data_IF_344258188669
#
_entry.id   IF_344258188669
#
_cell.length_a   1.000
_cell.length_b   1.000
_cell.length_c   1.000
_cell.angle_alpha   90.00
_cell.angle_beta   90.00
_cell.angle_gamma   90.00
#
_symmetry.space_group_name_H-M   'P 1'
#
loop_
_entity.id
_entity.type
_entity.pdbx_description
1 polymer ?
#
# COMPACT_ATOMS: atom_id res chain seq x y z
N UNK A 1 11.19 -32.59 -7.70
CA UNK A 1 10.91 -33.29 -6.72
C UNK A 1 11.40 -32.33 -4.98
N UNK A 2 12.47 -31.81 -5.00
CA UNK A 2 13.62 -31.84 -3.88
C UNK A 2 12.92 -30.44 -3.53
N UNK A 3 12.53 -29.38 -4.32
CA UNK A 3 11.99 -27.53 -4.40
C UNK A 3 10.51 -27.69 -3.44
N UNK A 4 9.49 -29.03 -3.55
CA UNK A 4 8.28 -28.95 -3.13
C UNK A 4 8.35 -29.54 -1.21
N UNK A 5 9.47 -30.11 -1.63
CA UNK A 5 9.60 -30.92 0.03
C UNK A 5 10.41 -29.15 0.92
N UNK A 6 10.92 -28.87 0.38
CA UNK A 6 11.75 -27.49 0.75
C UNK A 6 10.30 -26.43 1.05
N UNK A 7 9.66 -26.50 0.19
CA UNK A 7 8.77 -25.21 0.21
C UNK A 7 7.79 -26.05 1.56
N UNK A 8 6.78 -27.66 1.58
CA UNK A 8 6.71 -27.87 2.89
C UNK A 8 7.27 -27.69 3.88
N UNK A 9 8.30 -27.68 4.33
CA UNK A 9 8.96 -28.12 5.63
C UNK A 9 9.41 -26.78 6.01
N UNK A 10 9.43 -25.91 5.29
CA UNK A 10 9.47 -24.35 5.69
C UNK A 10 8.55 -23.89 6.17
N UNK A 11 7.36 -24.25 5.53
CA UNK A 11 5.77 -23.78 5.46
C UNK A 11 5.40 -24.38 6.81
N UNK A 12 5.58 -26.20 7.36
CA UNK A 12 5.51 -26.25 8.80
C UNK A 12 6.63 -25.79 9.33
N UNK A 13 7.75 -25.06 9.38
CA UNK A 13 8.89 -24.08 10.74
C UNK A 13 7.91 -23.30 10.81
N UNK A 14 7.10 -22.24 9.68
CA UNK A 14 6.58 -21.00 10.28
C UNK A 14 5.58 -21.37 10.46
N UNK A 15 4.80 -21.99 10.11
CA UNK A 15 3.13 -22.33 11.04
C UNK A 15 3.38 -23.13 12.27
N UNK A 16 4.68 -23.61 12.40
CA UNK A 16 4.62 -24.58 14.14
C UNK A 16 5.33 -22.76 15.12
N UNK A 17 6.06 -22.12 14.19
CA UNK A 17 6.33 -20.81 15.18
C UNK A 17 5.02 -19.82 15.76
N UNK A 18 4.25 -19.82 14.68
CA UNK A 18 3.09 -19.23 14.71
C UNK A 18 2.54 -19.63 15.55
N UNK A 19 1.87 -21.23 15.89
CA UNK A 19 1.26 -21.41 16.96
C UNK A 19 1.80 -21.57 17.70
N UNK A 20 3.22 -21.53 17.91
CA UNK A 20 3.65 -21.60 19.39
C UNK A 20 3.09 -19.75 20.36
N UNK A 21 3.66 -19.05 19.13
CA UNK A 21 2.89 -17.24 19.36
C UNK A 21 1.18 -17.11 19.47
N UNK A 22 0.51 -18.13 19.10
CA UNK A 22 -0.91 -17.83 19.87
C UNK A 22 -0.54 -18.60 20.98
N UNK A 23 -0.32 -19.72 21.30
CA UNK A 23 -0.42 -20.18 22.50
C UNK A 23 0.15 -19.08 23.75
N UNK A 24 1.30 -18.63 23.36
CA UNK A 24 2.03 -17.87 24.01
C UNK A 24 0.85 -16.25 24.41
N UNK A 25 0.27 -15.75 23.32
CA UNK A 25 -0.77 -15.01 23.63
C UNK A 25 -1.80 -15.39 24.11
N UNK A 26 -2.66 -16.71 23.91
CA UNK A 26 -3.16 -17.32 24.39
C UNK A 26 -3.33 -16.98 26.04
N UNK A 27 -1.83 -17.29 26.59
CA UNK A 27 -2.07 -17.71 27.66
C UNK A 27 -1.58 -16.15 29.11
N UNK A 28 -1.89 -15.25 28.16
CA UNK A 28 -1.78 -13.93 28.98
C UNK A 28 -0.48 -13.40 30.09
N UNK A 29 0.36 -14.39 29.77
CA UNK A 29 1.62 -14.39 30.27
C UNK A 29 2.23 -12.75 29.70
N UNK A 30 2.57 -11.92 30.80
CA UNK A 30 3.50 -11.05 30.49
C UNK A 30 4.85 -11.50 29.65
N UNK A 31 5.33 -10.92 28.25
CA UNK A 31 6.14 -11.51 27.85
C UNK A 31 6.95 -10.63 27.76
N UNK A 32 8.36 -10.85 28.47
CA UNK A 32 9.75 -9.96 28.21
C UNK A 32 10.19 -10.20 26.95
N UNK A 33 10.57 -9.13 25.87
CA UNK A 33 11.37 -9.65 24.71
C UNK A 33 12.87 -8.96 25.06
N UNK A 34 13.35 -9.88 25.07
CA UNK A 34 14.93 -9.91 25.08
C UNK A 34 15.70 -9.64 23.81
N UNK A 35 16.67 -9.42 23.93
CA UNK A 35 17.77 -9.37 22.59
C UNK A 35 18.03 -10.57 22.15
N UNK A 36 17.99 -11.69 22.88
CA UNK A 36 18.08 -13.34 21.99
C UNK A 36 16.99 -13.61 21.16
N UNK A 37 16.19 -13.05 21.76
CA UNK A 37 14.46 -13.13 21.18
C UNK A 37 14.64 -12.34 19.57
N UNK A 38 14.77 -11.07 19.86
CA UNK A 38 14.95 -10.07 18.88
C UNK A 38 16.17 -10.41 17.84
N UNK A 39 17.00 -10.89 18.09
CA UNK A 39 17.81 -11.58 16.89
C UNK A 39 17.59 -12.68 16.41
N UNK A 40 17.20 -13.99 17.40
CA UNK A 40 15.98 -14.96 16.59
C UNK A 40 15.11 -14.44 15.54
N UNK A 41 14.22 -13.65 15.80
CA UNK A 41 13.40 -13.24 15.12
C UNK A 41 13.90 -12.01 13.41
N UNK A 42 15.23 -11.81 13.66
CA UNK A 42 16.25 -10.93 12.60
C UNK A 42 16.52 -12.07 12.11
N UNK A 43 16.93 -13.15 11.96
CA UNK A 43 17.54 -13.95 11.76
C UNK A 43 16.13 -14.96 10.82
N UNK A 44 15.21 -15.02 11.80
CA UNK A 44 14.20 -15.82 10.66
C UNK A 44 13.63 -14.87 9.86
N UNK A 45 13.21 -13.80 10.04
CA UNK A 45 12.84 -12.61 9.07
C UNK A 45 13.58 -12.33 7.78
N UNK A 46 15.02 -12.63 8.30
CA UNK A 46 16.09 -12.40 6.91
C UNK A 46 16.28 -13.92 5.72
N UNK A 47 15.79 -14.74 6.81
CA UNK A 47 16.16 -16.04 5.84
C UNK A 47 14.87 -16.02 5.14
N UNK A 48 13.48 -15.52 5.52
CA UNK A 48 12.03 -15.61 5.03
C UNK A 48 12.18 -14.81 3.51
N UNK A 49 12.88 -13.58 3.99
CA UNK A 49 13.38 -12.82 2.82
C UNK A 49 14.15 -13.23 1.45
N UNK A 50 14.91 -13.61 2.10
CA UNK A 50 15.80 -13.86 1.07
C UNK A 50 15.28 -15.38 0.37
N UNK A 51 14.69 -16.18 0.87
CA UNK A 51 14.14 -17.58 0.31
C UNK A 51 13.05 -16.91 -0.84
N UNK A 52 12.32 -15.77 -0.55
CA UNK A 52 10.80 -15.36 -1.39
C UNK A 52 11.70 -14.44 -2.34
N UNK A 53 12.54 -13.55 -2.01
CA UNK A 53 12.95 -13.15 -2.84
C UNK A 53 14.02 -14.24 -4.39
N UNK A 54 14.55 -14.69 -3.36
CA UNK A 54 15.59 -15.60 -5.06
C UNK A 54 14.79 -16.84 -5.61
N UNK A 55 13.24 -17.12 -4.85
CA UNK A 55 12.60 -17.96 -5.25
C UNK A 55 11.15 -17.00 -6.64
N UNK A 56 11.58 -15.62 -6.39
CA UNK A 56 10.56 -14.66 -7.10
C UNK A 56 9.31 -14.87 -6.85
N UNK A 57 8.97 -15.46 -5.36
CA UNK A 57 7.84 -15.44 -4.91
C UNK A 57 7.01 -14.06 -4.66
N UNK A 58 7.86 -12.77 -4.48
CA UNK A 58 7.29 -11.45 -4.38
C UNK A 58 6.58 -11.03 -6.10
N UNK A 59 6.80 -12.12 -7.04
CA UNK A 59 5.59 -11.53 -7.68
C UNK A 59 4.29 -12.44 -7.57
N UNK A 60 3.91 -13.13 -6.33
CA UNK A 60 2.74 -13.14 -5.87
C UNK A 60 2.58 -11.91 -4.99
N UNK A 61 1.36 -11.37 -4.63
CA UNK A 61 0.65 -10.59 -3.23
C UNK A 61 1.15 -10.76 -2.03
N UNK A 62 0.67 -11.68 -1.41
CA UNK A 62 1.00 -12.26 -0.29
C UNK A 62 2.66 -12.22 -0.40
N UNK A 63 3.39 -12.92 -1.34
CA UNK A 63 5.12 -12.67 -1.34
C UNK A 63 5.27 -11.64 -1.01
N UNK A 64 4.82 -10.26 -1.44
CA UNK A 64 4.73 -9.32 -1.26
C UNK A 64 4.59 -9.18 -0.21
N UNK A 65 3.57 -9.16 0.76
CA UNK A 65 3.42 -8.74 1.87
C UNK A 65 4.53 -9.59 3.06
N UNK A 66 4.68 -10.39 2.36
CA UNK A 66 5.68 -11.55 3.64
C UNK A 66 7.35 -10.81 3.65
N UNK A 67 7.68 -10.06 2.09
CA UNK A 67 8.48 -9.64 2.04
C UNK A 67 8.35 -8.05 2.85
N UNK A 68 7.76 -7.22 2.52
CA UNK A 68 7.55 -5.85 3.29
C UNK A 68 7.34 -5.45 4.67
N UNK A 69 6.21 -6.54 5.29
CA UNK A 69 5.40 -6.55 6.58
C UNK A 69 6.88 -6.52 7.40
N UNK A 70 7.79 -7.17 7.81
CA UNK A 70 8.75 -7.14 8.82
C UNK A 70 9.30 -5.72 8.34
N UNK A 71 9.38 -5.53 7.35
CA UNK A 71 10.33 -3.45 7.34
C UNK A 71 9.20 -2.69 8.00
N UNK A 72 7.91 -2.43 8.03
CA UNK A 72 7.34 -1.62 8.35
C UNK A 72 6.89 -1.84 10.32
N UNK A 73 6.95 -3.33 10.64
CA UNK A 73 6.29 -3.59 11.98
C UNK A 73 7.63 -3.65 12.61
N UNK A 74 8.55 -4.29 12.49
CA UNK A 74 9.97 -4.70 12.71
C UNK A 74 10.61 -3.57 13.39
N UNK A 75 11.07 -2.51 12.28
CA UNK A 75 11.54 -1.51 12.19
C UNK A 75 10.88 -0.52 13.11
N UNK A 76 9.75 -0.28 13.32
CA UNK A 76 9.05 0.33 14.15
C UNK A 76 9.37 0.08 15.94
N UNK A 77 8.92 -1.80 15.72
CA UNK A 77 9.42 -2.15 17.65
C UNK A 77 10.61 -1.80 17.66
N UNK A 78 11.83 -1.95 16.38
CA UNK A 78 12.94 -1.90 17.17
C UNK A 78 13.07 -0.06 17.50
N UNK A 79 12.87 0.80 16.69
CA UNK A 79 12.95 2.36 17.47
C UNK A 79 12.28 2.13 18.75
N UNK A 80 11.22 1.96 19.09
CA UNK A 80 10.83 1.91 20.51
C UNK A 80 11.39 1.15 21.22
N UNK A 81 11.79 -0.15 20.80
CA UNK A 81 13.15 -0.63 22.03
C UNK A 81 14.44 -0.39 22.20
N UNK A 82 15.02 0.66 21.06
CA UNK A 82 16.14 0.91 21.53
C UNK A 82 16.59 2.43 21.61
N UNK A 83 15.63 3.13 21.28
CA UNK A 83 15.69 4.57 20.89
C UNK A 83 14.40 5.34 21.81
N UNK A 84 13.35 4.02 22.16
CA UNK A 84 12.16 4.72 22.98
C UNK A 84 11.27 5.69 21.83
N UNK A 85 11.20 5.94 21.05
CA UNK A 85 10.51 6.25 20.09
C UNK A 85 8.94 5.54 19.86
N UNK A 86 8.00 6.16 20.55
CA UNK A 86 6.84 5.70 20.55
C UNK A 86 5.59 7.06 20.04
N UNK A 87 4.49 6.46 19.35
CA UNK A 87 3.94 7.66 18.91
C UNK A 87 2.73 7.59 20.08
N UNK A 88 2.54 6.54 21.04
CA UNK A 88 1.60 6.76 21.81
C UNK A 88 2.57 6.18 23.26
N UNK A 89 1.68 6.82 24.57
CA UNK A 89 2.69 6.12 25.44
C UNK A 89 1.38 5.38 26.21
N UNK A 90 2.21 4.33 25.96
CA UNK A 90 1.56 2.72 26.14
C UNK A 90 2.35 1.68 26.99
N UNK A 91 1.69 1.36 27.76
CA UNK A 91 2.68 0.09 28.33
C UNK A 91 3.62 -0.60 27.71
N UNK A 92 4.88 -0.80 28.67
CA UNK A 92 5.42 -1.83 27.32
C UNK A 92 5.34 -3.19 27.26
N UNK A 93 3.96 -3.77 28.29
CA UNK A 93 3.20 -5.06 27.94
C UNK A 93 2.70 -5.25 26.43
N UNK A 94 1.60 -3.85 26.16
CA UNK A 94 0.84 -4.03 25.36
C UNK A 94 1.79 -4.10 24.03
N UNK A 95 3.01 -2.65 24.50
CA UNK A 95 3.81 -3.26 22.80
C UNK A 95 4.45 -4.91 22.65
N UNK A 96 4.91 -5.30 23.58
CA UNK A 96 5.47 -6.67 23.58
C UNK A 96 4.14 -7.24 22.92
N UNK A 97 3.12 -7.68 23.24
CA UNK A 97 1.59 -8.40 22.71
C UNK A 97 1.70 -7.68 21.35
N UNK A 98 1.33 -6.69 21.08
CA UNK A 98 1.26 -6.15 19.79
C UNK A 98 2.13 -6.20 18.92
N UNK A 99 3.42 -6.40 19.31
CA UNK A 99 4.31 -7.47 18.38
C UNK A 99 4.13 -8.44 18.15
N UNK A 100 4.03 -9.83 18.93
CA UNK A 100 3.93 -10.86 18.97
C UNK A 100 2.87 -11.71 18.53
N UNK A 101 1.59 -10.72 18.28
CA UNK A 101 0.21 -10.89 17.33
C UNK A 101 0.92 -10.29 15.72
N UNK A 102 1.52 -9.68 15.08
CA UNK A 102 2.38 -9.19 14.19
C UNK A 102 3.23 -10.35 14.04
N UNK A 103 4.00 -10.63 14.77
CA UNK A 103 4.82 -11.75 14.40
C UNK A 103 4.24 -13.49 13.85
N UNK A 104 2.99 -13.74 14.82
CA UNK A 104 2.34 -14.58 14.50
C UNK A 104 1.41 -14.79 13.19
N UNK A 105 0.66 -13.54 12.97
CA UNK A 105 0.06 -13.31 11.90
C UNK A 105 0.86 -13.59 10.72
N UNK A 106 2.14 -13.01 10.76
CA UNK A 106 3.48 -12.88 9.54
C UNK A 106 3.30 -14.08 9.42
N UNK A 107 4.07 -15.39 10.48
CA UNK A 107 4.51 -16.42 10.77
C UNK A 107 3.30 -17.59 9.83
N UNK A 108 2.32 -17.23 10.09
CA UNK A 108 1.06 -17.59 9.55
C UNK A 108 0.51 -17.52 8.02
N UNK A 109 0.92 -16.48 7.69
CA UNK A 109 0.57 -15.99 5.75
C UNK A 109 1.90 -16.32 5.48
N UNK A 110 3.11 -16.64 5.98
CA UNK A 110 4.24 -17.33 5.67
C UNK A 110 4.24 -18.82 5.48
N UNK A 111 3.90 -19.38 6.25
CA UNK A 111 2.99 -21.10 6.33
C UNK A 111 2.15 -20.97 5.07
N UNK A 112 0.74 -20.64 4.82
CA UNK A 112 -0.18 -20.59 3.95
C UNK A 112 0.16 -20.44 2.38
N UNK A 113 0.97 -18.96 2.35
CA UNK A 113 1.22 -18.82 0.95
C UNK A 113 2.56 -19.87 0.38
N UNK A 114 3.31 -20.16 1.05
CA UNK A 114 4.35 -21.54 0.84
C UNK A 114 3.27 -22.66 -0.18
N UNK A 115 2.05 -22.99 0.82
CA UNK A 115 1.42 -24.08 0.77
C UNK A 115 -0.04 -24.32 -0.87
N UNK A 116 -0.19 -22.92 -0.60
CA UNK A 116 -1.32 -22.54 -1.67
C UNK A 116 -1.30 -22.77 -2.68
N UNK A 117 -2.03 -22.97 -3.55
CA UNK A 117 -2.01 -22.87 -5.05
C UNK A 117 -2.36 -21.01 -5.70
N UNK A 118 -1.35 -21.08 -6.48
CA UNK A 118 -1.54 -19.78 -6.87
C UNK A 118 -2.25 -19.91 -8.46
N UNK A 119 -2.96 -18.82 -8.53
CA UNK A 119 -3.71 -18.80 -9.61
C UNK A 119 -3.52 -18.38 -11.07
N UNK A 120 -2.19 -17.47 -11.17
CA UNK A 120 -1.49 -17.10 -12.21
C UNK A 120 -0.03 -17.74 -11.89
N UNK A 121 -0.20 -18.25 -13.90
CA UNK A 121 1.18 -19.04 -13.99
C UNK A 121 1.92 -17.82 -14.75
N UNK A 122 3.07 -17.33 -14.14
CA UNK A 122 4.32 -16.10 -14.32
C UNK A 122 4.41 -16.80 -16.18
N UNK A 123 4.73 -17.97 -16.49
CA UNK A 123 4.72 -17.75 -18.04
C UNK A 123 4.01 -17.66 -18.69
N UNK A 124 2.71 -17.82 -18.46
CA UNK A 124 1.73 -17.50 -19.54
C UNK A 124 1.44 -15.68 -19.54
N UNK A 125 1.52 -14.83 -18.57
CA UNK A 125 1.58 -13.72 -18.93
C UNK A 125 2.60 -13.06 -19.91
N UNK A 126 3.72 -13.58 -19.59
CA UNK A 126 4.92 -13.69 -20.42
C UNK A 126 4.88 -13.97 -22.23
N UNK A 127 3.83 -14.23 -22.46
CA UNK A 127 3.40 -14.66 -23.60
C UNK A 127 2.38 -13.63 -24.46
N UNK A 128 1.72 -12.61 -23.53
CA UNK A 128 0.75 -11.69 -24.06
C UNK A 128 1.46 -10.17 -24.64
N UNK A 129 2.91 -10.72 -24.81
CA UNK A 129 3.60 -9.37 -24.86
C UNK A 129 3.28 -9.02 -26.53
N UNK A 130 2.10 -9.32 -27.46
CA UNK A 130 1.85 -9.89 -29.09
C UNK A 130 0.49 -9.18 -29.57
N UNK A 131 -0.48 -8.31 -28.86
CA UNK A 131 -1.32 -8.13 -29.20
C UNK A 131 -2.11 -6.14 -29.31
N UNK A 132 -2.42 -5.82 -30.10
CA UNK A 132 -2.77 -4.62 -30.70
C UNK A 132 -2.01 -3.39 -30.30
N UNK A 133 -1.87 -3.09 -31.72
CA UNK A 133 -1.28 -1.91 -32.20
C UNK A 133 -1.56 -1.05 -32.74
N UNK A 134 -2.71 -0.51 -32.47
CA UNK A 134 -3.48 1.18 -32.82
C UNK A 134 -4.13 1.22 -31.39
N UNK A 135 -3.32 2.14 -30.93
CA UNK A 135 -4.08 2.88 -29.93
C UNK A 135 -4.14 4.55 -30.37
N UNK A 136 -5.52 5.18 -30.05
CA UNK A 136 -5.74 6.47 -29.92
C UNK A 136 -5.49 7.11 -29.19
N UNK A 137 -4.07 7.87 -28.12
CA UNK A 137 -3.77 8.44 -27.40
C UNK A 137 -4.57 10.03 -27.51
N UNK A 138 -5.11 10.42 -28.20
CA UNK A 138 -5.39 11.90 -28.39
C UNK A 138 -6.53 12.01 -26.87
N UNK A 139 -7.50 11.26 -27.17
CA UNK A 139 -8.76 11.22 -26.55
C UNK A 139 -8.28 11.16 -24.69
N UNK A 140 -8.01 9.94 -24.61
CA UNK A 140 -7.42 9.80 -23.39
C UNK A 140 -6.96 11.03 -22.86
N UNK A 141 -5.66 11.61 -23.57
CA UNK A 141 -4.77 12.87 -23.43
C UNK A 141 -6.07 13.66 -23.03
N UNK A 142 -6.67 14.53 -23.87
CA UNK A 142 -8.07 15.57 -23.38
C UNK A 142 -8.45 15.35 -22.37
N UNK A 143 -9.49 14.03 -21.79
CA UNK A 143 -9.61 13.77 -20.57
C UNK A 143 -8.35 14.01 -19.35
N UNK A 144 -7.30 13.80 -19.65
CA UNK A 144 -6.18 13.65 -18.38
C UNK A 144 -5.90 15.21 -18.73
N UNK A 145 -6.01 15.58 -19.56
CA UNK A 145 -5.29 17.00 -19.31
C UNK A 145 -6.98 18.49 -18.43
N UNK A 146 -8.46 17.54 -18.59
CA UNK A 146 -9.28 18.20 -17.90
C UNK A 146 -9.12 17.95 -16.53
N UNK A 147 -8.70 16.82 -16.11
CA UNK A 147 -8.65 16.56 -14.77
C UNK A 147 -7.26 17.29 -14.36
N UNK A 148 -6.25 17.35 -14.85
CA UNK A 148 -4.76 18.16 -14.43
C UNK A 148 -5.57 19.24 -14.26
N UNK A 149 -6.14 20.11 -15.04
CA UNK A 149 -6.62 21.53 -14.91
C UNK A 149 -7.65 21.50 -13.87
N UNK A 150 -8.32 20.78 -13.35
CA UNK A 150 -9.15 21.06 -12.67
C UNK A 150 -8.75 20.97 -11.11
N UNK A 151 -7.71 19.70 -10.95
CA UNK A 151 -6.80 20.05 -9.63
C UNK A 151 -5.84 20.83 -9.83
N UNK A 152 -5.53 21.50 -11.01
CA UNK A 152 -4.68 22.51 -10.65
C UNK A 152 -5.50 24.05 -10.06
N UNK A 153 -6.71 24.08 -10.49
CA UNK A 153 -7.65 24.81 -10.20
C UNK A 153 -7.91 25.12 -9.01
N UNK A 154 -8.18 24.08 -8.46
CA UNK A 154 -8.84 23.42 -7.07
C UNK A 154 -7.32 24.09 -6.19
N UNK A 155 -5.81 23.76 -6.52
CA UNK A 155 -4.63 24.19 -5.69
C UNK A 155 -4.13 25.67 -6.04
N UNK A 156 -4.94 26.59 -6.40
CA UNK A 156 -4.62 27.67 -6.98
C UNK A 156 -3.87 28.73 -6.14
N UNK A 157 -4.44 28.51 -4.88
CA UNK A 157 -3.95 29.20 -3.95
C UNK A 157 -2.96 28.71 -2.76
N UNK A 158 -2.33 27.36 -3.55
CA UNK A 158 -1.48 26.60 -2.52
C UNK A 158 -0.11 27.38 -2.89
N UNK A 159 0.57 27.90 -2.21
CA UNK A 159 2.16 28.12 -2.21
C UNK A 159 3.15 26.92 -2.23
N UNK A 160 4.35 26.70 -2.69
CA UNK A 160 5.35 25.47 -2.30
C UNK A 160 5.79 26.06 -0.53
N UNK A 161 6.24 27.22 -0.31
CA UNK A 161 6.28 27.82 0.70
C UNK A 161 5.37 27.35 2.26
N UNK A 162 4.24 27.25 1.72
CA UNK A 162 2.81 26.56 2.42
C UNK A 162 3.05 25.26 2.90
N UNK A 163 4.32 23.92 2.40
CA UNK A 163 4.79 22.63 2.52
C UNK A 163 5.05 22.86 3.96
N UNK A 164 6.10 23.98 4.08
CA UNK A 164 6.58 23.91 5.40
C UNK A 164 5.73 24.33 6.37
N UNK A 165 4.79 25.18 6.50
CA UNK A 165 3.92 25.96 7.10
C UNK A 165 2.87 25.32 7.94
N UNK A 166 2.05 24.30 7.06
CA UNK A 166 0.83 23.87 7.29
C UNK A 166 0.48 22.66 7.12
N UNK A 167 0.27 21.82 8.10
CA UNK A 167 -0.11 20.68 8.35
C UNK A 167 -0.79 19.95 7.29
N UNK A 168 -0.72 18.60 6.82
CA UNK A 168 -0.76 17.78 5.48
C UNK A 168 -2.32 17.67 5.48
N UNK A 169 -3.26 18.30 6.93
CA UNK A 169 -4.49 18.26 6.91
C UNK A 169 -5.34 18.96 6.34
N UNK A 170 -4.94 20.35 6.75
CA UNK A 170 -5.29 21.79 6.36
C UNK A 170 -4.53 21.95 5.23
N UNK A 171 -4.09 21.81 3.77
CA UNK A 171 -3.25 21.50 3.00
C UNK A 171 -4.09 20.77 2.25
N UNK A 172 -4.91 19.57 2.07
CA UNK A 172 -5.98 18.91 1.95
C UNK A 172 -7.43 19.30 2.24
N UNK A 173 -7.91 19.88 3.08
CA UNK A 173 -9.41 20.30 3.12
C UNK A 173 -9.10 21.85 2.68
N UNK A 174 -8.12 22.44 2.41
CA UNK A 174 -8.08 24.00 1.38
C UNK A 174 -8.62 23.23 -0.38
N UNK A 175 -8.15 22.06 -0.47
CA UNK A 175 -8.49 21.49 -1.56
C UNK A 175 -9.98 20.86 -1.76
N UNK A 176 -10.75 21.61 -2.36
CA UNK A 176 -12.50 21.22 -2.34
C UNK A 176 -12.13 19.60 -2.55
N UNK A 177 -13.00 18.28 -1.77
CA UNK A 177 -12.93 16.99 -1.68
C UNK A 177 -13.70 16.17 -2.86
N UNK A 178 -14.39 17.42 -3.86
CA UNK A 178 -15.16 17.26 -4.88
C UNK A 178 -14.08 16.31 -6.25
N UNK A 179 -14.34 15.57 -6.57
CA UNK A 179 -13.93 14.55 -7.60
C UNK A 179 -12.50 14.06 -7.32
N UNK A 180 -12.10 13.83 -6.20
CA UNK A 180 -11.10 13.31 -5.59
C UNK A 180 -10.75 11.72 -6.16
N UNK A 181 -12.06 11.25 -6.58
CA UNK A 181 -11.87 9.84 -7.17
C UNK A 181 -11.27 9.75 -9.15
N UNK A 182 -11.28 11.49 -9.37
CA UNK A 182 -10.91 11.26 -10.64
C UNK A 182 -9.52 11.06 -10.96
N UNK A 183 -8.63 11.68 -10.04
CA UNK A 183 -7.25 11.05 -9.80
C UNK A 183 -6.65 9.38 -10.45
N UNK A 184 -7.41 8.86 -10.30
CA UNK A 184 -7.66 7.09 -10.45
C UNK A 184 -7.75 7.53 -12.02
N UNK A 185 -8.04 8.10 -13.13
CA UNK A 185 -8.12 8.00 -14.20
C UNK A 185 -6.31 8.71 -14.52
N UNK A 186 -6.31 10.04 -13.71
CA UNK A 186 -4.93 10.21 -14.44
C UNK A 186 -3.83 9.78 -14.04
N UNK A 187 -3.54 9.11 -13.26
CA UNK A 187 -2.60 7.65 -12.23
C UNK A 187 -2.88 6.35 -13.83
N UNK A 188 -3.79 6.03 -13.78
CA UNK A 188 -4.04 4.88 -14.72
C UNK A 188 -3.62 5.06 -15.57
N UNK A 189 -4.09 6.67 -17.07
CA UNK A 189 -3.57 6.93 -17.81
C UNK A 189 -2.27 6.90 -17.96
N UNK A 190 -1.50 7.58 -17.00
CA UNK A 190 -0.06 6.97 -16.49
C UNK A 190 0.58 5.72 -16.63
N UNK A 191 0.10 5.22 -16.11
CA UNK A 191 0.28 3.38 -16.25
C UNK A 191 -0.11 3.15 -17.39
N UNK A 192 -0.76 3.31 -18.19
CA UNK A 192 -0.94 2.98 -19.62
C UNK A 192 0.46 3.34 -20.62
N UNK A 193 0.43 4.95 -20.13
CA UNK A 193 1.72 5.60 -21.28
C UNK A 193 2.96 4.54 -20.72
N UNK A 194 3.26 4.01 -19.51
CA UNK A 194 4.24 3.54 -19.21
C UNK A 194 4.58 2.67 -19.58
N UNK A 195 3.14 1.53 -19.63
CA UNK A 195 3.03 0.13 -20.15
C UNK A 195 3.59 0.17 -22.08
N UNK A 196 3.04 1.36 -22.61
CA UNK A 196 3.18 1.61 -23.79
C UNK A 196 4.86 2.00 -24.49
N UNK A 197 5.26 2.74 -23.53
CA UNK A 197 6.79 2.96 -23.36
C UNK A 197 7.63 1.69 -23.05
N UNK A 198 7.51 1.41 -21.81
CA UNK A 198 8.60 0.77 -21.38
C UNK A 198 8.71 -0.94 -21.99
N UNK A 199 7.05 -1.47 -21.88
CA UNK A 199 6.62 -2.58 -22.28
C UNK A 199 6.43 -3.13 -24.11
N UNK A 200 5.69 -2.53 -24.32
CA UNK A 200 5.06 -2.37 -25.71
C UNK A 200 6.02 -1.55 -26.57
N UNK A 201 6.69 -0.58 -26.50
CA UNK A 201 7.50 0.12 -26.97
C UNK A 201 6.87 1.00 -27.97
N UNK A 202 5.77 1.17 -28.27
CA UNK A 202 5.08 1.68 -29.14
C UNK A 202 4.98 3.62 -29.22
N UNK A 203 5.99 3.70 -28.04
CA UNK A 203 5.65 5.48 -28.34
C UNK A 203 7.68 5.87 -27.89
N UNK A 204 7.53 6.85 -28.66
CA UNK A 204 8.73 7.82 -29.04
C UNK A 204 9.38 8.58 -27.52
N UNK A 205 10.33 8.64 -27.35
CA UNK A 205 10.97 9.57 -26.44
C UNK A 205 9.85 11.07 -26.74
N UNK A 206 9.95 11.29 -27.75
CA UNK A 206 9.33 12.98 -27.64
C UNK A 206 7.73 12.77 -27.04
N UNK A 207 6.88 11.73 -28.31
CA UNK A 207 5.34 11.92 -27.72
C UNK A 207 5.17 11.33 -26.57
N UNK A 208 6.29 10.49 -25.68
CA UNK A 208 5.86 10.33 -24.22
C UNK A 208 5.83 11.53 -23.42
N UNK A 209 6.88 12.24 -23.81
CA UNK A 209 7.41 13.61 -23.11
C UNK A 209 5.63 14.22 -22.99
N UNK A 210 5.34 14.54 -24.22
CA UNK A 210 4.01 15.57 -24.78
C UNK A 210 2.48 14.62 -24.38
N UNK A 211 2.44 13.31 -24.36
CA UNK A 211 1.30 12.90 -23.08
C UNK A 211 1.69 12.53 -21.13
N UNK A 212 2.58 13.45 -21.18
CA UNK A 212 2.84 12.81 -20.24
C UNK A 212 2.74 14.37 -19.34
N UNK A 213 2.70 15.61 -19.92
CA UNK A 213 2.47 17.20 -19.44
C UNK A 213 1.32 17.01 -18.37
N UNK A 214 0.14 16.30 -18.70
CA UNK A 214 -1.34 16.42 -17.85
C UNK A 214 -0.51 15.79 -16.88
N UNK A 215 -0.46 14.64 -16.22
CA UNK A 215 -0.17 13.47 -15.52
C UNK A 215 1.34 14.75 -14.75
N UNK A 216 2.29 15.05 -15.37
CA UNK A 216 3.35 15.90 -14.53
C UNK A 216 2.38 16.94 -13.73
N UNK A 217 1.68 18.16 -14.31
CA UNK A 217 0.95 18.60 -14.05
C UNK A 217 0.15 18.10 -12.25
N UNK A 218 -0.52 17.17 -12.80
CA UNK A 218 -1.17 16.49 -11.72
C UNK A 218 -0.15 16.27 -10.87
N UNK A 219 1.27 15.73 -10.82
CA UNK A 219 2.18 15.64 -9.77
C UNK A 219 2.75 16.57 -9.55
N UNK A 220 2.60 17.56 -10.08
CA UNK A 220 2.70 19.13 -9.34
C UNK A 220 2.17 19.94 -8.26
N UNK A 221 0.55 19.20 -8.51
CA UNK A 221 -0.17 19.77 -7.69
C UNK A 221 -0.40 18.65 -5.99
N UNK A 222 0.42 17.52 -6.54
CA UNK A 222 0.29 16.31 -5.14
C UNK A 222 1.61 16.45 -4.18
N UNK A 223 2.32 17.61 -4.79
CA UNK A 223 3.44 17.89 -3.93
C UNK A 223 3.14 19.45 -3.40
N UNK A 224 1.97 20.28 -3.98
CA UNK A 224 1.25 21.42 -3.44
C UNK A 224 0.56 21.04 -1.93
N UNK A 225 -0.04 19.81 -2.46
CA UNK A 225 -1.00 19.17 -1.11
C UNK A 225 0.30 18.40 0.10
N UNK A 226 1.19 17.84 -1.05
CA UNK A 226 1.93 17.47 0.13
C UNK A 226 1.53 15.60 0.29
N UNK A 227 1.11 15.07 -0.59
CA UNK A 227 1.05 14.18 -0.70
C UNK A 227 1.99 13.21 -1.30
N UNK A 228 2.60 12.18 -1.21
CA UNK A 228 3.41 11.38 -1.64
C UNK A 228 2.51 10.36 -2.19
N UNK A 229 1.90 9.42 -1.55
CA UNK A 229 1.58 7.95 -1.68
C UNK A 229 0.68 8.29 -3.05
N UNK A 230 0.53 8.54 -3.60
CA UNK A 230 -0.26 8.45 -5.31
C UNK A 230 1.41 8.76 -6.58
N UNK A 231 2.02 9.65 -5.98
CA UNK A 231 3.37 9.49 -6.45
C UNK A 231 4.39 8.12 -6.10
N UNK A 232 4.71 7.53 -5.07
CA UNK A 232 5.08 6.00 -4.66
C UNK A 232 4.30 5.19 -5.54
N UNK A 233 2.71 5.23 -5.67
CA UNK A 233 2.12 4.20 -6.38
C UNK A 233 2.19 3.90 -8.06
N UNK A 234 2.70 5.39 -8.23
CA UNK A 234 2.91 5.67 -9.87
C UNK A 234 4.08 4.90 -10.19
N UNK A 235 5.07 5.44 -8.98
CA UNK A 235 6.75 4.83 -9.14
C UNK A 235 6.73 3.04 -8.85
N UNK A 236 6.20 2.45 -8.16
CA UNK A 236 5.70 1.29 -7.88
C UNK A 236 5.31 0.29 -9.01
N UNK A 237 4.49 1.50 -9.98
CA UNK A 237 4.04 0.43 -11.53
C UNK A 237 4.99 0.69 -11.94
N UNK A 238 5.89 1.60 -12.53
CA UNK A 238 7.34 1.65 -12.94
C UNK A 238 8.09 1.07 -12.75
N UNK A 239 8.46 0.31 -11.62
CA UNK A 239 9.24 -0.52 -11.06
C UNK A 239 8.60 -1.85 -11.98
N UNK A 240 7.23 -2.65 -11.27
CA UNK A 240 6.92 -3.52 -11.57
C UNK A 240 6.88 -3.47 -13.28
N UNK A 241 6.48 -2.72 -14.54
CA UNK A 241 6.54 -3.10 -15.66
C UNK A 241 7.82 -3.11 -15.89
N UNK A 242 9.28 -2.56 -15.02
CA UNK A 242 10.26 -2.84 -15.61
C UNK A 242 11.17 -4.23 -15.47
N UNK A 243 10.52 -5.06 -14.28
CA UNK A 243 10.83 -6.00 -14.22
C UNK A 243 9.84 -7.22 -14.71
N UNK A 244 8.46 -7.06 -15.01
CA UNK A 244 7.97 -7.84 -16.16
C UNK A 244 8.77 -7.81 -17.17
N UNK A 245 9.25 -6.79 -18.19
CA UNK A 245 9.92 -6.51 -19.15
C UNK A 245 11.42 -7.52 -18.89
N UNK A 246 11.76 -7.43 -17.78
CA UNK A 246 12.70 -8.57 -17.09
C UNK A 246 12.45 -9.68 -17.10
N UNK A 247 11.59 -10.12 -16.90
CA UNK A 247 11.42 -11.68 -16.96
C UNK A 247 11.12 -11.48 -15.11
N UNK A 248 10.91 -10.67 -14.63
CA UNK A 248 10.70 -10.41 -13.28
C UNK A 248 11.89 -11.10 -12.44
N UNK A 249 13.51 -10.80 -13.21
CA UNK A 249 14.43 -10.61 -12.50
C UNK A 249 14.57 -9.36 -11.88
N UNK A 250 15.69 -8.77 -10.87
CA UNK A 250 15.25 -7.24 -10.62
C UNK A 250 17.18 -7.19 -11.17
N UNK A 251 17.10 -6.02 -12.10
CA UNK A 251 18.26 -5.71 -12.64
C UNK A 251 19.11 -4.15 -11.95
N UNK A 252 19.70 -4.39 -11.72
CA UNK A 252 21.02 -3.44 -11.01
C UNK A 252 20.32 -2.49 -11.21
N UNK A 253 19.63 -1.39 -12.05
CA UNK A 253 19.28 -0.51 -12.74
C UNK A 253 18.00 -0.27 -11.51
N UNK A 254 17.23 -1.22 -11.85
CA UNK A 254 16.00 -1.32 -11.20
C UNK A 254 15.96 -0.96 -9.50
N UNK A 255 16.51 -1.61 -8.90
CA UNK A 255 17.05 -1.85 -7.70
C UNK A 255 18.28 -0.36 -7.35
N UNK A 256 18.69 0.04 -7.94
CA UNK A 256 19.41 1.68 -7.45
C UNK A 256 18.46 2.55 -8.08
N UNK A 257 17.81 2.66 -8.76
CA UNK A 257 16.57 3.51 -9.01
C UNK A 257 15.60 3.72 -7.92
N UNK A 258 15.03 2.32 -7.18
CA UNK A 258 14.08 2.25 -5.82
C UNK A 258 14.69 2.61 -5.03
N UNK A 259 15.94 2.06 -4.53
CA UNK A 259 16.90 3.24 -3.69
C UNK A 259 17.00 4.58 -3.41
N UNK A 260 17.06 5.20 -4.80
CA UNK A 260 17.35 6.18 -5.04
C UNK A 260 15.82 7.12 -4.73
N UNK A 261 14.52 6.51 -4.85
CA UNK A 261 13.18 6.99 -5.32
C UNK A 261 13.11 7.05 -3.39
N UNK A 262 13.13 5.89 -2.86
CA UNK A 262 13.36 5.61 -1.45
C UNK A 262 13.80 6.98 -0.28
N UNK A 263 14.81 7.31 -0.62
CA UNK A 263 15.76 8.28 -0.16
C UNK A 263 15.21 9.35 -0.59
N UNK A 264 14.36 9.90 -1.33
CA UNK A 264 13.97 11.22 -1.90
C UNK A 264 12.69 11.37 -1.56
N UNK A 265 11.52 10.26 -0.94
CA UNK A 265 10.72 10.22 0.17
C UNK A 265 10.64 10.83 1.15
N UNK A 266 12.12 10.02 1.89
CA UNK A 266 12.46 10.49 3.07
C UNK A 266 13.06 11.40 3.20
N UNK A 267 13.88 12.47 2.55
CA UNK A 267 14.68 13.41 1.92
C UNK A 267 13.12 14.37 2.32
N UNK A 268 12.33 14.43 1.23
CA UNK A 268 11.20 14.94 1.32
C UNK A 268 10.36 15.34 2.58
N UNK A 269 10.18 14.10 3.09
CA UNK A 269 9.62 14.02 4.37
C UNK A 269 10.39 14.86 5.92
N UNK A 270 11.90 14.60 5.60
CA UNK A 270 12.56 15.47 6.18
C UNK A 270 12.61 17.42 5.83
N UNK A 271 12.12 17.58 4.71
CA UNK A 271 12.32 19.05 4.68
C UNK A 271 10.92 19.59 5.10
N UNK A 272 9.98 18.54 5.15
CA UNK A 272 8.74 19.07 5.81
C UNK A 272 8.11 19.00 7.24
N UNK A 273 8.95 18.19 7.70
CA UNK A 273 8.98 18.39 9.44
C UNK A 273 9.75 19.93 9.52
N UNK A 274 9.08 20.69 10.16
CA UNK A 274 9.69 21.55 11.23
C UNK A 274 11.31 21.66 11.41
N UNK A 275 11.92 22.73 11.39
CA UNK A 275 13.56 22.45 11.62
C UNK A 275 13.40 22.85 13.86
N UNK A 276 12.29 23.33 13.91
CA UNK A 276 12.57 23.59 15.48
C UNK A 276 11.46 22.52 16.01
N UNK A 277 11.29 21.43 15.35
CA UNK A 277 10.47 20.45 16.15
C UNK A 277 11.66 19.36 16.45
N UNK A 278 11.10 18.75 17.73
CA UNK A 278 12.54 18.10 18.62
C UNK A 278 12.71 17.08 17.36
N UNK A 279 14.10 15.92 17.60
CA UNK A 279 14.48 15.08 17.14
C UNK A 279 13.69 13.58 16.49
N UNK A 280 13.10 13.91 17.41
CA UNK A 280 12.47 12.04 17.64
C UNK A 280 10.84 12.04 16.77
N UNK A 281 10.35 13.60 16.89
CA UNK A 281 9.61 14.30 16.42
C UNK A 281 9.27 14.77 14.99
N UNK A 282 10.62 15.25 14.24
CA UNK A 282 10.99 15.34 12.96
C UNK A 282 11.49 13.78 12.23
N UNK A 283 12.00 12.62 12.88
CA UNK A 283 12.50 11.33 12.37
C UNK A 283 10.90 10.47 12.38
N UNK A 284 9.80 10.92 12.91
CA UNK A 284 8.54 10.45 13.12
C UNK A 284 8.17 11.14 11.46
N UNK A 285 8.24 12.32 11.59
CA UNK A 285 7.33 12.49 10.36
C UNK A 285 8.01 12.18 8.74
N UNK A 286 9.58 12.30 9.19
CA UNK A 286 10.48 12.05 8.07
C UNK A 286 10.34 10.27 7.37
N UNK A 287 9.65 9.46 8.88
CA UNK A 287 9.53 7.60 8.60
C UNK A 287 8.06 7.77 8.49
N UNK A 288 7.36 8.36 8.57
CA UNK A 288 6.14 8.16 8.64
C UNK A 288 5.06 7.29 7.76
N UNK A 289 5.79 7.85 6.47
CA UNK A 289 5.43 6.40 5.21
C UNK A 289 5.71 5.35 5.75
N UNK A 290 6.35 4.86 6.79
CA UNK A 290 7.28 3.53 6.73
C UNK A 290 6.80 3.04 8.30
N UNK A 291 7.03 4.04 9.33
CA UNK A 291 6.98 3.64 11.02
C UNK A 291 5.40 3.17 11.35
N UNK A 292 5.02 3.52 10.63
CA UNK A 292 2.97 3.61 11.88
C UNK A 292 2.65 2.54 11.68
N UNK A 293 2.84 1.04 10.57
CA UNK A 293 1.81 0.43 10.86
C UNK A 293 1.19 -0.18 12.33
N UNK A 294 2.14 -0.35 13.34
CA UNK A 294 1.55 -0.97 14.57
C UNK A 294 1.01 -0.04 15.28
N UNK A 295 1.02 1.36 15.35
CA UNK A 295 0.86 2.13 16.48
C UNK A 295 -0.61 2.28 16.28
N UNK A 296 -1.58 1.85 15.67
CA UNK A 296 -2.92 2.13 15.82
C UNK A 296 -3.01 0.34 16.72
N UNK A 297 -2.57 -0.63 16.09
CA UNK A 297 -2.89 -1.78 17.07
C UNK A 297 -2.33 -1.75 18.97
N UNK A 298 -1.15 -0.70 18.56
CA UNK A 298 -0.93 -0.52 20.25
C UNK A 298 -2.01 0.46 20.86
N UNK A 299 -2.84 1.20 20.10
CA UNK A 299 -3.54 2.25 20.82
C UNK A 299 -4.70 0.91 21.20
N UNK A 300 -5.23 0.62 20.26
CA UNK A 300 -6.22 -0.62 20.26
C UNK A 300 -6.36 -1.75 21.29
N UNK A 301 -5.09 -2.08 21.58
CA UNK A 301 -4.89 -3.33 22.51
C UNK A 301 -5.22 -2.23 23.72
N UNK A 302 -4.97 -1.27 23.63
CA UNK A 302 -4.35 -0.53 25.03
C UNK A 302 -5.58 -0.27 25.98
N UNK A 303 -6.63 0.26 25.39
CA UNK A 303 -8.04 1.04 25.12
C UNK A 303 -8.90 -0.29 25.85
N UNK A 304 -8.80 -1.72 25.83
CA UNK A 304 -9.88 -2.48 25.96
C UNK A 304 -10.84 -2.50 25.07
N UNK A 305 -10.80 -2.31 23.76
CA UNK A 305 -12.04 -1.84 22.83
C UNK A 305 -12.55 -3.53 22.84
N UNK A 306 -14.15 -3.00 22.95
CA UNK A 306 -14.86 -4.43 23.58
C UNK A 306 -15.72 -4.23 22.74
N UNK A 307 -15.73 -3.40 21.54
CA UNK A 307 -16.84 -2.98 20.39
C UNK A 307 -16.17 -4.01 19.32
N UNK A 308 -16.44 -5.46 18.88
CA UNK A 308 -16.30 -6.23 18.02
C UNK A 308 -17.00 -5.80 17.06
N UNK A 309 -16.34 -5.60 15.69
CA UNK A 309 -17.04 -5.09 14.29
C UNK A 309 -17.29 -6.56 13.40
N UNK A 310 -17.48 -7.68 14.13
CA UNK A 310 -17.29 -9.03 13.57
C UNK A 310 -17.35 -8.68 12.08
N UNK A 311 -16.02 -8.67 11.72
CA UNK A 311 -16.09 -8.44 10.32
C UNK A 311 -16.54 -7.29 9.10
N UNK A 312 -17.35 -6.69 9.97
CA UNK A 312 -18.33 -5.73 9.38
C UNK A 312 -17.54 -4.40 8.98
N UNK A 313 -16.63 -3.75 9.22
CA UNK A 313 -15.42 -3.15 8.64
C UNK A 313 -14.73 -3.82 7.37
N UNK A 314 -14.94 -5.08 6.62
CA UNK A 314 -14.53 -5.62 5.56
C UNK A 314 -15.51 -5.33 4.83
N UNK A 315 -16.74 -5.57 5.14
CA UNK A 315 -17.84 -5.09 4.22
C UNK A 315 -18.14 -3.27 3.86
N UNK A 316 -17.41 -2.98 4.62
CA UNK A 316 -17.35 -1.36 4.38
C UNK A 316 -17.25 -0.76 2.50
N UNK A 317 -16.26 -1.74 2.35
CA UNK A 317 -16.01 -1.37 0.86
C UNK A 317 -17.01 -0.77 -0.24
N UNK A 318 -18.32 -1.26 0.32
CA UNK A 318 -19.64 -1.24 -0.86
C UNK A 318 -19.96 0.19 -0.58
N UNK A 319 -20.08 0.52 0.48
CA UNK A 319 -20.13 2.14 0.96
C UNK A 319 -19.31 3.48 0.39
N UNK A 320 -17.73 2.94 0.15
CA UNK A 320 -16.72 3.71 -0.20
C UNK A 320 -17.06 3.82 -2.23
N UNK A 321 -17.81 2.56 -2.49
CA UNK A 321 -18.49 2.73 -4.04
C UNK A 321 -19.40 4.34 -4.17
N UNK A 322 -20.22 4.58 -3.09
CA UNK A 322 -21.31 5.46 -3.39
C UNK A 322 -20.43 6.58 -3.53
N UNK A 323 -21.09 7.51 -4.05
CA UNK A 323 -20.34 9.17 -4.04
C UNK A 323 -21.06 9.79 -2.67
N UNK A 324 -19.95 11.07 -2.10
CA UNK A 324 -20.82 11.35 -0.58
C UNK A 324 -21.92 12.25 -1.20
N UNK A 325 -22.07 13.45 -2.85
CA UNK A 325 -23.33 13.70 -3.32
C UNK A 325 -24.62 12.88 -3.40
N UNK A 326 -24.35 11.50 -3.61
CA UNK A 326 -25.46 10.42 -3.93
C UNK A 326 -25.88 9.84 -2.50
N UNK A 327 -24.95 10.10 -1.11
CA UNK A 327 -25.40 9.45 -0.30
C UNK A 327 -26.14 10.00 0.80
N UNK A 328 -27.74 9.31 1.44
CA UNK A 328 -28.50 9.49 1.78
C UNK A 328 -27.99 9.56 3.67
N UNK A 329 -28.11 11.13 4.26
CA UNK A 329 -27.57 11.16 5.26
C UNK A 329 -25.70 11.49 5.39
N UNK A 330 -25.11 11.16 6.20
CA UNK A 330 -23.93 10.79 6.45
C UNK A 330 -23.14 10.46 6.40
N UNK A 331 -22.20 10.26 5.53
CA UNK A 331 -21.20 9.18 4.83
C UNK A 331 -20.25 8.55 5.87
N UNK A 332 -19.92 6.89 6.52
CA UNK A 332 -19.83 6.67 7.61
C UNK A 332 -18.10 6.73 7.31
N UNK A 333 -17.35 7.52 8.00
CA UNK A 333 -15.97 7.63 8.35
C UNK A 333 -15.37 6.15 8.03
N UNK A 334 -14.26 6.49 7.70
CA UNK A 334 -13.22 5.34 6.98
C UNK A 334 -12.81 5.13 8.57
N UNK A 335 -12.07 3.83 9.28
CA UNK A 335 -11.62 3.42 9.94
C UNK A 335 -10.04 4.77 10.61
N UNK A 336 -9.26 4.68 9.63
CA UNK A 336 -8.36 5.48 9.51
C UNK A 336 -9.07 6.77 9.82
N UNK A 337 -10.10 7.57 9.95
CA UNK A 337 -10.57 8.51 9.81
C UNK A 337 -11.00 8.98 11.25
N UNK A 338 -11.87 7.84 11.95
CA UNK A 338 -12.46 7.02 12.89
C UNK A 338 -11.67 6.85 13.91
N UNK A 339 -10.33 6.36 13.61
CA UNK A 339 -8.53 6.32 14.39
C UNK A 339 -8.60 7.47 14.79
N UNK A 340 -8.36 8.83 14.02
CA UNK A 340 -8.26 10.10 13.95
C UNK A 340 -8.94 10.78 15.11
N UNK A 341 -10.32 10.51 14.93
CA UNK A 341 -11.00 11.62 15.59
C UNK A 341 -11.14 10.51 17.11
N UNK A 342 -10.27 9.43 17.51
CA UNK A 342 -10.89 8.32 18.77
C UNK A 342 -9.51 9.20 19.35
N UNK A 343 -8.29 9.34 19.09
CA UNK A 343 -7.41 9.97 19.55
C UNK A 343 -6.58 11.54 19.76
N UNK A 344 -7.51 12.28 18.76
CA UNK A 344 -7.53 13.97 19.00
C UNK A 344 -8.71 14.08 19.60
N UNK A 345 -8.12 15.61 20.64
CA UNK A 345 -9.43 16.01 21.55
C UNK A 345 -9.32 16.84 20.45
N UNK A 346 -11.31 16.88 20.96
CA UNK A 346 -12.26 17.89 19.59
C UNK A 346 -11.65 19.21 19.77
N UNK A 347 -11.08 19.52 20.65
CA UNK A 347 -10.41 20.93 20.34
C UNK A 347 -8.68 20.82 19.98
N UNK A 348 -8.85 20.02 19.13
CA UNK A 348 -6.96 20.22 18.39
C UNK A 348 -7.29 19.95 17.00
N UNK A 349 -7.24 21.30 16.59
CA UNK A 349 -7.30 21.59 14.66
C UNK A 349 -6.70 20.80 13.88
N UNK A 350 -5.77 19.97 14.49
CA UNK A 350 -4.85 19.24 13.75
C UNK A 350 -4.30 17.71 13.98
N UNK A 351 -5.45 17.20 13.08
CA UNK A 351 -5.42 15.86 13.29
C UNK A 351 -4.21 15.29 12.20
N UNK A 352 -3.32 14.75 12.54
CA UNK A 352 -2.01 13.64 11.76
C UNK A 352 -2.94 12.35 11.05
N UNK A 353 -3.18 12.40 9.73
CA UNK A 353 -3.36 11.29 8.95
C UNK A 353 -2.99 10.08 9.12
N UNK A 354 -3.03 8.77 9.85
CA UNK A 354 -2.66 7.83 10.64
C UNK A 354 -2.95 6.26 9.39
N UNK A 355 -1.59 5.38 9.48
CA UNK A 355 -2.39 4.71 8.71
C UNK A 355 -2.92 3.47 9.33
N UNK A 356 -4.11 3.45 9.16
CA UNK A 356 -5.03 1.93 9.77
C UNK A 356 -4.52 0.88 8.90
N UNK A 357 -3.93 -0.39 9.62
CA UNK A 357 -3.97 -1.17 8.97
C UNK A 357 -4.44 -2.45 8.78
N UNK A 358 -4.09 -3.77 8.19
CA UNK A 358 -5.14 -4.90 8.21
C UNK A 358 -4.41 -5.87 9.41
N UNK A 359 -3.65 -5.62 9.95
CA UNK A 359 -3.36 -6.13 11.35
C UNK A 359 -4.45 -5.47 12.23
N UNK A 360 -4.58 -3.92 12.88
CA UNK A 360 -5.78 -3.26 13.56
C UNK A 360 -7.13 -3.93 12.79
N UNK A 361 -7.13 -4.05 11.68
CA UNK A 361 -8.45 -4.18 11.20
C UNK A 361 -9.02 -5.63 11.38
N UNK A 362 -8.11 -6.53 11.27
CA UNK A 362 -8.30 -7.88 11.92
C UNK A 362 -8.35 -7.68 13.31
N UNK A 363 -8.01 -7.20 14.49
CA UNK A 363 -7.74 -6.85 15.43
C UNK A 363 -8.90 -6.25 16.58
N UNK A 364 -9.23 -5.25 15.44
CA UNK A 364 -10.23 -4.83 15.66
C UNK A 364 -12.03 -5.67 15.53
N UNK A 365 -11.91 -6.52 14.64
CA UNK A 365 -12.70 -7.27 14.43
C UNK A 365 -12.69 -8.46 14.92
N UNK A 366 -11.88 -9.11 14.99
CA UNK A 366 -11.37 -10.41 15.61
C UNK A 366 -10.66 -10.72 16.98
N UNK A 367 -10.38 -10.18 17.59
CA UNK A 367 -8.93 -9.49 18.49
C UNK A 367 -7.74 -10.40 18.47
N UNK A 368 -7.56 -11.20 19.19
CA UNK A 368 -6.87 -12.57 19.35
C UNK A 368 -6.77 -13.24 17.89
N UNK A 369 -8.32 -13.37 17.67
CA UNK A 369 -8.34 -14.50 16.40
C UNK A 369 -8.37 -14.15 15.28
N UNK A 370 -7.38 -12.85 14.99
CA UNK A 370 -7.43 -12.25 13.69
C UNK A 370 -6.43 -12.78 13.28
N UNK A 371 -5.66 -13.37 14.45
CA UNK A 371 -3.83 -14.45 14.34
C UNK A 371 -4.29 -15.14 12.89
N UNK A 372 -5.75 -15.86 12.98
CA UNK A 372 -5.79 -16.80 12.10
C UNK A 372 -6.72 -16.30 10.82
N UNK A 373 -7.60 -15.14 11.12
CA UNK A 373 -8.50 -15.02 10.49
C UNK A 373 -7.90 -14.30 9.06
N UNK A 374 -7.30 -12.88 9.58
CA UNK A 374 -6.18 -12.18 8.59
C UNK A 374 -5.72 -12.84 7.65
N UNK A 375 -5.01 -14.03 7.80
CA UNK A 375 -4.04 -14.64 6.90
C UNK A 375 -4.59 -15.53 5.92
N UNK A 376 -6.37 -16.04 6.35
CA UNK A 376 -6.74 -16.56 5.44
C UNK A 376 -7.83 -15.71 4.75
N UNK A 377 -7.84 -14.28 5.12
CA UNK A 377 -8.71 -13.31 4.13
C UNK A 377 -7.37 -13.34 3.28
N UNK A 378 -6.28 -12.83 3.50
CA UNK A 378 -5.45 -12.14 2.69
C UNK A 378 -4.80 -13.26 1.77
N UNK A 379 -5.16 -14.36 2.07
CA UNK A 379 -4.49 -15.40 0.75
C UNK A 379 -5.84 -16.15 -0.07
N UNK A 380 -6.92 -15.94 0.28
CA UNK A 380 -7.81 -16.08 -0.11
C UNK A 380 -8.35 -15.06 -1.23
N UNK A 381 -8.14 -13.67 -0.68
CA UNK A 381 -8.63 -12.32 -1.58
C UNK A 381 -7.18 -12.37 -2.60
N UNK A 382 -5.77 -13.15 -2.28
CA UNK A 382 -5.10 -12.63 -3.35
C UNK A 382 -5.33 -13.97 -4.37
N UNK A 383 -6.12 -15.41 -3.92
CA UNK A 383 -6.23 -16.25 -4.69
C UNK A 383 -7.57 -15.61 -5.30
N UNK A 384 -8.32 -15.48 -5.06
CA UNK A 384 -9.39 -14.70 -5.82
C UNK A 384 -9.34 -14.17 -7.21
N UNK A 385 -8.15 -13.15 -6.66
CA UNK A 385 -7.87 -11.88 -7.48
C UNK A 385 -7.04 -12.39 -9.10
N UNK A 386 -5.85 -13.01 -8.56
CA UNK A 386 -5.49 -14.12 -9.58
C UNK A 386 -5.82 -14.72 -10.57
N UNK A 387 -7.15 -15.02 -10.19
CA UNK A 387 -8.21 -16.20 -10.86
C UNK A 387 -8.99 -14.83 -11.40
N UNK A 388 -9.46 -13.97 -11.31
CA UNK A 388 -10.18 -13.04 -11.79
C UNK A 388 -9.89 -12.39 -13.00
N UNK A 389 -8.57 -11.57 -12.51
CA UNK A 389 -7.34 -10.99 -13.64
C UNK A 389 -6.92 -11.86 -14.48
N UNK A 390 -7.31 -13.35 -14.83
CA UNK A 390 -6.31 -13.64 -15.25
C UNK A 390 -5.13 -14.04 -16.11
N UNK A 391 -5.27 -14.05 -17.42
CA UNK A 391 -3.93 -14.09 -18.17
C UNK A 391 -3.61 -12.58 -18.23
N UNK A 392 -4.42 -11.69 -17.44
CA UNK A 392 -3.82 -9.99 -18.24
C UNK A 392 -2.74 -9.42 -17.24
N UNK A 393 -1.48 -9.05 -17.89
CA UNK A 393 -0.44 -8.88 -17.21
C UNK A 393 -0.18 -7.12 -16.69
N UNK A 394 -1.27 -6.41 -17.63
CA UNK A 394 -1.35 -5.23 -16.51
C UNK A 394 -2.36 -5.22 -15.86
N UNK A 395 -3.27 -5.40 -15.78
CA UNK A 395 -3.97 -5.88 -14.37
C UNK A 395 -3.74 -6.55 -13.22
N UNK A 396 -2.82 -7.56 -13.93
CA UNK A 396 -1.94 -8.06 -12.90
C UNK A 396 -1.52 -6.98 -11.73
N UNK A 397 -0.34 -5.96 -12.92
CA UNK A 397 0.66 -5.80 -11.90
C UNK A 397 -0.21 -4.71 -11.32
N UNK A 398 -1.04 -4.01 -11.87
CA UNK A 398 -2.43 -3.06 -11.03
C UNK A 398 -2.19 -3.70 -9.85
N UNK A 399 -2.81 -4.80 -9.46
CA UNK A 399 -3.14 -5.72 -8.62
C UNK A 399 -1.70 -5.94 -7.41
N UNK A 400 -0.78 -6.05 -8.12
CA UNK A 400 0.77 -6.07 -7.41
C UNK A 400 0.98 -4.47 -6.83
N UNK A 401 1.01 -3.56 -7.47
CA UNK A 401 1.30 -2.42 -6.96
C UNK A 401 0.39 -1.89 -5.94
N UNK A 402 -0.90 -1.96 -5.53
CA UNK A 402 -1.95 -1.81 -4.21
C UNK A 402 -0.72 -2.80 -3.10
N UNK A 403 -0.04 -3.95 -3.01
CA UNK A 403 0.91 -4.66 -2.03
C UNK A 403 1.19 -4.05 -0.89
N UNK A 404 1.40 -2.26 -1.67
CA UNK A 404 2.31 -1.40 -0.39
C UNK A 404 1.41 -0.78 0.08
N UNK A 405 -0.17 -0.73 0.02
CA UNK A 405 -1.09 0.45 0.02
C UNK A 405 -1.43 -0.36 1.01
N UNK A 406 -1.71 -1.70 0.56
CA UNK A 406 -2.20 -2.76 1.39
C UNK A 406 -2.02 -2.72 2.85
N UNK A 407 -0.92 -2.72 3.27
CA UNK A 407 0.01 -2.87 4.26
C UNK A 407 -0.11 -1.31 5.27
N UNK A 408 -0.77 -0.55 4.49
CA UNK A 408 -0.94 0.87 5.41
C UNK A 408 -2.35 1.02 5.17
N UNK A 409 -3.44 0.82 4.68
CA UNK A 409 -4.66 0.84 4.35
C UNK A 409 -5.67 -0.44 5.05
N UNK A 410 -6.58 0.24 5.72
CA UNK A 410 -7.53 -0.41 5.45
C UNK A 410 -8.39 -1.55 4.23
N UNK A 411 -8.43 -2.77 4.49
CA UNK A 411 -8.70 -3.63 3.34
C UNK A 411 -10.13 -3.23 2.15
N UNK A 412 -11.19 -2.23 3.65
CA UNK A 412 -11.88 -1.63 2.29
C UNK A 412 -11.94 -0.68 1.50
N UNK A 413 -10.92 0.47 2.16
CA UNK A 413 -10.48 1.31 0.97
C UNK A 413 -9.38 0.86 0.33
N UNK A 414 -8.50 -0.42 0.56
CA UNK A 414 -7.82 -0.96 -0.70
C UNK A 414 -8.75 -1.43 -1.48
N UNK A 415 -9.69 -2.05 -1.72
CA UNK A 415 -10.57 -3.06 -2.37
C UNK A 415 -11.05 -2.06 -3.55
N UNK A 416 -11.34 -0.30 -2.49
CA UNK A 416 -12.13 0.44 -3.32
C UNK A 416 -11.29 1.08 -4.28
N UNK A 417 -9.84 1.43 -4.37
CA UNK A 417 -8.60 1.78 -4.84
C UNK A 417 -8.50 0.94 -6.10
N UNK A 418 -8.46 -0.36 -6.07
CA UNK A 418 -7.93 -1.39 -6.90
C UNK A 418 -9.56 -1.10 -7.74
N UNK A 419 -10.85 -1.15 -7.54
CA UNK A 419 -11.92 -0.97 -8.42
C UNK A 419 -11.95 -0.10 -8.98
N UNK A 420 -11.15 1.46 -8.57
CA UNK A 420 -11.52 2.44 -9.24
C UNK A 420 -10.26 2.65 -10.11
N UNK A 421 -9.22 1.51 -9.89
CA UNK A 421 -8.42 1.84 -11.14
C UNK A 421 -8.73 0.85 -12.17
N UNK A 422 -9.43 -0.22 -11.84
CA UNK A 422 -9.83 -1.35 -12.84
C UNK A 422 -10.48 -0.52 -13.68
N UNK A 423 -11.69 0.06 -13.08
CA UNK A 423 -12.81 0.99 -13.93
C UNK A 423 -12.39 2.04 -15.19
N UNK A 424 -11.01 2.53 -14.12
CA UNK A 424 -10.34 4.07 -15.33
C UNK A 424 -9.49 3.39 -16.00
N UNK A 425 -8.81 2.29 -15.71
CA UNK A 425 -8.28 1.74 -16.91
C UNK A 425 -9.31 0.52 -17.97
N UNK A 426 -10.64 0.73 -17.94
CA UNK A 426 -11.21 -0.01 -18.49
C UNK A 426 -12.35 1.26 -19.37
N UNK A 427 -12.63 2.41 -18.98
CA UNK A 427 -13.02 3.48 -19.26
C UNK A 427 -11.63 4.26 -20.58
N UNK A 428 -10.94 4.30 -19.61
CA UNK A 428 -9.46 4.66 -20.95
C UNK A 428 -9.19 3.67 -22.04
N UNK A 429 -9.07 2.61 -22.04
CA UNK A 429 -9.23 1.42 -22.80
C UNK A 429 -10.38 1.68 -23.86
N UNK A 430 -11.66 1.88 -23.85
CA UNK A 430 -12.44 2.37 -24.25
C UNK A 430 -12.67 3.42 -24.85
N UNK A 431 -12.01 4.75 -24.68
CA UNK A 431 -11.90 6.12 -24.72
C UNK A 431 -10.39 5.65 -25.95
N UNK A 432 -9.52 5.06 -26.05
CA UNK A 432 -8.61 4.48 -27.09
C UNK A 432 -8.68 4.23 -28.04
N UNK A 433 -10.08 3.16 -28.23
CA UNK A 433 -10.87 2.70 -29.06
C UNK A 433 -11.76 3.33 -29.99
N UNK A 434 -12.31 4.74 -29.73
CA UNK A 434 -12.73 5.56 -30.28
C UNK A 434 -11.81 6.40 -31.04
N UNK A 435 -11.87 6.09 -32.77
CA UNK A 435 -10.87 6.89 -34.18
C UNK A 435 -12.17 7.39 -34.25
N UNK A 436 -11.71 8.77 -33.81
CA UNK A 436 -12.47 10.58 -34.01
C UNK A 436 -11.94 10.86 -36.33
N UNK A 437 -11.19 9.80 -36.58
CA UNK A 437 -10.63 10.77 -38.25
C UNK A 437 -9.60 9.32 -38.81
N UNK A 438 -10.26 8.41 -40.02
CA UNK A 438 -9.47 8.13 -40.48
C UNK A 438 -9.91 9.48 -41.99
N UNK A 439 -8.55 10.16 -41.69
CA UNK A 439 -8.02 10.57 -42.88
C UNK A 439 -7.59 9.99 -43.69
N UNK A 440 -8.61 9.74 -44.56
CA UNK A 440 -8.13 9.27 -45.87
C UNK A 440 -7.17 10.35 -46.53
#
# INVERSE_FOLDING_TARGET
>A
MIYKQYKLVLAQFYGFIGLIMIAVLSTSVKVEIDAILIWFLSVIFTIAIIFFVYNRMWVWFDGMFIILSPFYFFVSFLLYYFFGVNVFNVENNIINTSFLYCVAVWCIVASISLIRPHGINIFLLNKQYNYDNNYNLFIPSCIAWLISLFFLYQSRNLSLNALGESTRLELINSVSQSGWYLKYVVIAYFWILLDLKVVKKNLTNYSFVIYSIPVLLYFYTLMLVGSRREIALSFIMAVLLSLYKAKFKIPLKVALFSILFVSTIILFGIYRSDYNVESSIRLLNALGEFIYPISTLQYYSSIHYQTQFFGISYLQFIVNFIPKELFMGLKPDTLAIQFAKEVYLPSQEFMMGYAFTPFTEAFINYNYYGVIIFPAILCGYSYIMERLIGNNYFLYLVFLSQSINFQRSEFSSMIFELGMFFMAYICLRLSMQIVFFKFK
#
